data_IF_246824492082
#
_entry.id   IF_246824492082
#
_cell.length_a   1.000
_cell.length_b   1.000
_cell.length_c   1.000
_cell.angle_alpha   90.00
_cell.angle_beta   90.00
_cell.angle_gamma   90.00
#
_symmetry.space_group_name_H-M   'P 1'
#
loop_
_entity.id
_entity.type
_entity.pdbx_description
1 polymer ?
#
# COMPACT_ATOMS: atom_id res chain seq x y z
N UNK A 1 -14.87 -8.71 19.27
CA UNK A 1 -14.46 -7.47 18.93
C UNK A 1 -13.90 -7.96 17.26
N UNK A 2 -14.51 -7.66 15.85
CA UNK A 2 -14.08 -8.56 15.08
C UNK A 2 -12.64 -7.22 14.26
N UNK A 3 -11.64 -7.80 13.40
CA UNK A 3 -10.87 -6.86 12.64
C UNK A 3 -10.49 -7.45 11.45
N UNK A 4 -10.17 -6.37 10.65
CA UNK A 4 -10.29 -6.53 8.96
C UNK A 4 -8.74 -6.44 9.18
N UNK A 5 -7.97 -7.73 8.01
CA UNK A 5 -6.42 -7.42 7.61
C UNK A 5 -6.99 -7.67 6.36
N UNK A 6 -6.41 -6.46 5.42
CA UNK A 6 -6.49 -6.30 3.89
C UNK A 6 -4.84 -7.44 3.38
N UNK A 7 -5.22 -8.10 2.28
CA UNK A 7 -4.41 -9.38 1.82
C UNK A 7 -3.96 -8.84 0.23
N UNK A 8 -2.87 -8.94 -0.10
CA UNK A 8 -2.86 -8.39 -1.60
C UNK A 8 -1.85 -10.15 -1.93
N UNK A 9 -2.70 -10.26 -2.90
CA UNK A 9 -2.30 -11.81 -3.85
C UNK A 9 -1.30 -11.45 -5.21
N UNK A 10 -0.25 -11.63 -5.12
CA UNK A 10 1.11 -10.79 -5.83
C UNK A 10 1.72 -12.02 -6.62
N UNK A 11 2.60 -12.24 -7.54
CA UNK A 11 3.04 -12.98 -8.25
C UNK A 11 4.48 -12.38 -7.73
N UNK A 12 5.10 -10.99 -7.40
CA UNK A 12 6.03 -10.52 -6.95
C UNK A 12 6.30 -9.91 -5.43
N UNK A 13 6.17 -10.75 -4.55
CA UNK A 13 6.02 -10.73 -3.30
C UNK A 13 7.29 -9.19 -2.82
N UNK A 14 8.18 -9.65 -3.40
CA UNK A 14 9.53 -9.13 -2.76
C UNK A 14 9.40 -7.56 -3.73
N UNK A 15 8.78 -7.16 -4.67
CA UNK A 15 8.66 -5.77 -5.33
C UNK A 15 7.58 -5.10 -4.39
N UNK A 16 6.38 -5.67 -3.50
CA UNK A 16 5.36 -5.06 -3.02
C UNK A 16 5.99 -4.88 -1.26
N UNK A 17 7.21 -5.89 -1.09
CA UNK A 17 7.40 -5.48 -0.15
C UNK A 17 8.16 -4.56 0.38
N UNK A 18 9.39 -4.22 -1.08
CA UNK A 18 10.10 -3.06 -0.50
C UNK A 18 9.41 -1.74 -1.23
N UNK A 19 8.16 -1.71 -1.57
CA UNK A 19 7.11 -0.63 -2.04
C UNK A 19 6.62 -0.43 -0.61
N UNK A 20 5.91 -1.28 0.21
CA UNK A 20 5.00 -0.83 1.24
C UNK A 20 6.22 -0.17 2.47
N UNK A 21 7.26 -1.11 2.63
CA UNK A 21 8.96 -0.67 3.31
C UNK A 21 9.16 0.64 3.06
N UNK A 22 9.38 0.68 2.02
CA UNK A 22 10.62 1.97 1.37
C UNK A 22 9.47 2.84 1.65
N UNK A 23 8.05 3.17 1.15
CA UNK A 23 7.09 4.40 1.11
C UNK A 23 6.58 4.66 2.51
N UNK A 24 6.32 3.41 3.00
CA UNK A 24 5.47 3.78 4.38
C UNK A 24 5.87 3.74 5.73
N UNK A 25 7.49 2.93 5.69
CA UNK A 25 7.62 2.52 6.50
C UNK A 25 7.19 1.31 7.42
N UNK A 26 6.75 0.27 6.55
CA UNK A 26 6.15 -1.26 6.85
C UNK A 26 7.39 -2.10 7.11
N UNK A 27 6.75 -2.93 8.06
CA UNK A 27 7.67 -3.81 9.10
C UNK A 27 7.32 -5.06 8.92
N UNK A 28 7.94 -5.91 8.16
CA UNK A 28 7.95 -7.38 8.41
C UNK A 28 7.83 -7.59 9.60
N UNK A 29 6.59 -8.58 10.05
CA UNK A 29 6.20 -9.03 11.66
C UNK A 29 6.27 -10.40 11.57
N UNK A 30 5.90 -11.14 10.06
CA UNK A 30 5.37 -12.78 10.29
C UNK A 30 5.80 -12.79 8.95
N UNK A 31 6.53 -14.39 8.96
CA UNK A 31 6.58 -14.71 7.16
C UNK A 31 6.80 -16.40 7.78
N UNK A 32 6.07 -16.97 6.44
CA UNK A 32 5.75 -18.30 6.42
C UNK A 32 6.32 -18.82 5.21
N UNK A 33 7.19 -20.09 5.21
CA UNK A 33 7.94 -20.21 5.80
C UNK A 33 8.81 -19.43 6.45
N UNK A 34 9.48 -19.81 7.58
CA UNK A 34 10.26 -18.71 8.38
C UNK A 34 11.91 -18.85 7.44
N UNK A 35 12.56 -19.69 6.95
CA UNK A 35 13.50 -19.53 5.81
C UNK A 35 13.44 -19.72 4.07
N UNK A 36 13.62 -19.32 3.60
CA UNK A 36 13.37 -19.77 2.08
C UNK A 36 12.65 -18.54 1.50
N UNK A 37 12.11 -18.98 0.48
CA UNK A 37 11.07 -18.07 -0.23
C UNK A 37 9.60 -18.02 0.43
N UNK A 38 9.11 -16.94 0.85
CA UNK A 38 7.85 -17.02 2.04
C UNK A 38 6.84 -17.00 0.67
N UNK A 39 5.76 -17.92 1.47
CA UNK A 39 4.36 -18.22 1.27
C UNK A 39 3.41 -17.18 1.69
N UNK A 40 3.50 -16.52 2.89
CA UNK A 40 3.01 -15.62 2.74
C UNK A 40 3.80 -14.45 3.98
N UNK A 41 3.58 -12.77 3.49
CA UNK A 41 4.37 -12.24 4.39
C UNK A 41 3.41 -11.49 5.48
N UNK A 42 3.81 -10.82 6.33
CA UNK A 42 2.77 -10.21 7.61
C UNK A 42 3.93 -9.16 7.53
N UNK A 43 3.43 -7.69 6.50
CA UNK A 43 3.64 -6.49 7.25
C UNK A 43 2.68 -5.48 8.49
N UNK A 44 3.32 -4.73 8.92
CA UNK A 44 2.65 -3.62 9.96
C UNK A 44 2.98 -2.40 9.47
N UNK A 45 1.89 -1.61 9.03
CA UNK A 45 2.02 -0.10 8.37
C UNK A 45 1.36 0.62 9.80
N UNK A 46 2.17 1.78 11.00
CA UNK A 46 1.49 1.94 11.77
C UNK A 46 0.96 0.99 12.80
N UNK A 47 -0.47 0.56 12.77
CA UNK A 47 -1.26 0.02 13.69
C UNK A 47 -1.99 -1.07 12.94
N UNK A 48 -1.95 -1.41 11.80
CA UNK A 48 -2.29 -2.36 10.88
C UNK A 48 -1.61 -3.44 10.54
N UNK A 49 -2.22 -4.41 9.94
CA UNK A 49 -1.74 -5.42 9.39
C UNK A 49 -1.80 -5.69 8.13
N UNK A 50 -0.86 -5.78 7.24
CA UNK A 50 -1.17 -6.02 5.90
C UNK A 50 -0.55 -7.52 5.34
N UNK A 51 -1.37 -7.96 4.78
CA UNK A 51 -0.75 -9.63 4.00
C UNK A 51 -0.61 -9.49 3.05
N UNK A 52 1.02 -10.07 2.45
CA UNK A 52 1.20 -10.45 1.49
C UNK A 52 1.55 -11.89 0.58
N UNK A 53 0.52 -12.57 -0.22
CA UNK A 53 0.82 -13.84 -0.19
C UNK A 53 1.17 -13.66 -2.29
N UNK A 54 1.85 -14.72 -2.18
CA UNK A 54 2.62 -15.27 -3.27
C UNK A 54 1.79 -15.82 -4.10
N UNK A 55 1.50 -15.99 -5.22
CA UNK A 55 1.10 -16.54 -6.21
C UNK A 55 1.19 -16.64 -7.51
N UNK A 56 1.48 -17.33 -8.29
CA UNK A 56 1.64 -17.09 -9.45
C UNK A 56 0.33 -17.25 -10.45
N UNK A 57 0.45 -16.20 -11.45
CA UNK A 57 -0.66 -15.69 -11.86
C UNK A 57 -1.71 -15.42 -10.83
N UNK A 58 -2.09 -14.18 -10.19
CA UNK A 58 -3.09 -13.62 -9.47
C UNK A 58 -4.23 -13.31 -9.85
N UNK A 59 -4.31 -13.24 -11.43
CA UNK A 59 -5.18 -12.32 -12.01
C UNK A 59 -4.99 -11.00 -12.13
N UNK A 60 -4.36 -10.79 -12.76
CA UNK A 60 -3.74 -9.25 -13.09
C UNK A 60 -4.71 -9.14 -14.24
N UNK A 61 -4.84 -7.57 -14.01
CA UNK A 61 -5.25 -7.07 -15.49
C UNK A 61 -7.17 -6.66 -14.85
N UNK A 62 -7.97 -7.11 -14.15
CA UNK A 62 -9.31 -6.41 -13.95
C UNK A 62 -9.11 -5.56 -13.25
N UNK A 63 -10.09 -4.77 -13.31
CA UNK A 63 -9.93 -3.53 -12.25
C UNK A 63 -10.77 -3.97 -10.89
N UNK A 64 -9.83 -3.49 -9.72
CA UNK A 64 -9.72 -3.67 -8.35
C UNK A 64 -10.77 -3.13 -7.82
N UNK A 65 -12.05 -3.83 -7.26
CA UNK A 65 -13.30 -3.03 -6.71
C UNK A 65 -13.00 -2.86 -5.11
N UNK A 66 -11.46 -3.21 -5.01
CA UNK A 66 -11.55 -2.44 -3.03
C UNK A 66 -9.71 -1.60 -3.34
N UNK A 67 -10.30 -1.11 -2.81
CA UNK A 67 -9.33 0.22 -2.71
C UNK A 67 -8.87 0.77 -1.38
N UNK A 68 -7.25 0.73 -1.18
CA UNK A 68 -6.81 1.20 -0.01
C UNK A 68 -6.79 2.25 0.20
N UNK A 69 -6.26 2.95 1.45
CA UNK A 69 -6.96 4.29 1.80
C UNK A 69 -5.69 4.47 2.66
N UNK A 70 -4.39 4.91 2.85
CA UNK A 70 -3.24 4.88 4.26
C UNK A 70 -2.92 6.34 4.28
N UNK A 71 -3.04 5.87 5.14
CA UNK A 71 -2.92 7.76 6.05
C UNK A 71 -1.32 8.10 6.18
N UNK A 72 -1.00 9.50 5.53
CA UNK A 72 0.58 9.77 5.56
C UNK A 72 0.38 10.81 6.44
N UNK A 73 1.85 11.52 6.85
CA UNK A 73 1.78 12.53 7.47
C UNK A 73 1.96 13.86 6.61
N UNK A 74 2.43 13.47 5.13
CA UNK A 74 2.66 14.64 3.88
C UNK A 74 2.31 13.68 2.48
N UNK A 75 1.33 13.99 1.83
CA UNK A 75 0.98 13.54 0.45
C UNK A 75 2.62 13.72 0.12
N UNK A 76 2.47 15.54 0.02
CA UNK A 76 3.15 15.75 -1.01
C UNK A 76 4.63 15.14 -1.62
N UNK A 77 5.07 15.17 -0.30
CA UNK A 77 6.84 14.01 -0.17
C UNK A 77 6.54 12.87 -0.15
N UNK A 78 5.50 12.15 -0.05
CA UNK A 78 4.89 10.73 -0.57
C UNK A 78 4.87 10.25 -1.60
N UNK A 79 4.27 11.17 -2.31
CA UNK A 79 3.93 11.41 -3.82
C UNK A 79 5.29 11.18 -4.97
N UNK A 80 6.11 12.26 -4.12
CA UNK A 80 7.73 12.45 -4.89
C UNK A 80 8.45 11.28 -5.05
N UNK A 81 8.21 10.49 -3.62
CA UNK A 81 8.72 8.89 -4.22
C UNK A 81 8.17 7.57 -4.10
N UNK A 82 7.26 7.56 -5.12
CA UNK A 82 6.31 6.53 -5.47
C UNK A 82 6.75 6.40 -6.68
N UNK A 83 7.55 6.70 -7.64
CA UNK A 83 7.97 6.40 -9.34
C UNK A 83 9.33 5.83 -9.11
N UNK A 84 9.76 6.13 -8.37
CA UNK A 84 11.35 5.45 -7.99
C UNK A 84 11.36 3.69 -7.18
N UNK A 85 10.13 4.20 -6.28
CA UNK A 85 9.90 2.12 -5.47
C UNK A 85 9.29 1.88 -6.83
N UNK A 86 8.74 1.84 -7.74
CA UNK A 86 7.79 0.95 -8.81
C UNK A 86 6.44 1.05 -9.03
N UNK A 87 6.07 2.30 -8.37
CA UNK A 87 4.48 2.72 -8.55
C UNK A 87 4.19 3.62 -8.95
N UNK A 88 2.99 4.24 -9.39
CA UNK A 88 2.59 5.13 -10.38
C UNK A 88 1.78 6.24 -9.51
N UNK A 89 2.11 7.67 -9.80
CA UNK A 89 1.00 8.34 -9.64
C UNK A 89 -0.40 8.26 -10.55
N UNK A 90 -1.42 8.80 -9.96
CA UNK A 90 -2.66 8.11 -10.74
C UNK A 90 -3.52 9.56 -10.97
N UNK A 91 -3.12 10.61 -9.74
CA UNK A 91 -4.42 11.79 -9.33
C UNK A 91 -4.06 12.56 -8.25
N UNK A 92 -4.41 13.28 -8.60
CA UNK A 92 -4.23 14.63 -7.34
C UNK A 92 -2.59 15.15 -6.78
N UNK A 93 -2.00 15.99 -6.28
CA UNK A 93 -3.10 15.85 -4.54
C UNK A 93 -4.30 16.96 -4.79
N UNK A 94 -5.61 16.71 -4.10
CA UNK A 94 -6.30 17.76 -4.06
C UNK A 94 -7.16 17.55 -2.96
N UNK A 95 -6.99 18.84 -2.22
CA UNK A 95 -8.00 19.08 -0.93
C UNK A 95 -9.72 18.96 -0.89
N UNK A 96 -9.92 17.63 -0.15
CA UNK A 96 -10.81 17.65 -0.16
C UNK A 96 -12.23 18.36 0.91
N UNK A 97 -13.56 18.73 0.59
CA UNK A 97 -14.46 19.22 1.44
C UNK A 97 -14.31 19.00 2.79
N UNK A 98 -14.14 17.94 2.99
CA UNK A 98 -14.40 17.05 4.23
C UNK A 98 -13.32 17.11 5.03
N UNK A 99 -11.72 17.97 4.93
CA UNK A 99 -10.78 18.24 5.23
C UNK A 99 -9.46 17.43 5.72
N UNK A 100 -9.50 16.97 4.08
CA UNK A 100 -8.18 15.80 3.88
C UNK A 100 -7.67 16.47 2.19
N UNK A 101 -6.27 15.83 2.75
CA UNK A 101 -5.64 16.37 1.15
C UNK A 101 -5.57 14.74 1.01
N UNK A 102 -5.96 14.14 -0.58
CA UNK A 102 -6.02 12.97 -1.15
C UNK A 102 -5.02 12.95 -2.33
N UNK A 103 -4.61 12.01 -2.50
CA UNK A 103 -4.08 11.57 -3.97
C UNK A 103 -4.04 10.04 -4.12
N UNK A 104 -4.01 9.94 -5.50
CA UNK A 104 -4.45 8.76 -5.95
C UNK A 104 -3.36 7.81 -6.63
N UNK A 105 -2.44 6.46 -6.21
CA UNK A 105 -1.31 5.81 -6.97
C UNK A 105 -1.68 4.45 -7.01
N UNK A 106 -0.75 4.11 -7.63
CA UNK A 106 -0.93 2.54 -7.88
C UNK A 106 0.55 1.98 -7.38
N UNK A 107 0.46 0.71 -6.62
CA UNK A 107 1.37 0.13 -5.78
C UNK A 107 2.13 -0.67 -7.77
N UNK A 108 3.27 -1.14 -7.36
CA UNK A 108 4.03 -1.94 -8.53
C UNK A 108 2.97 -3.06 -9.21
N UNK A 109 1.95 -3.83 -8.71
CA UNK A 109 1.37 -4.77 -8.81
C UNK A 109 -0.06 -3.77 -9.96
N UNK A 110 -0.10 -2.99 -10.01
CA UNK A 110 -1.02 -1.55 -10.50
C UNK A 110 -2.26 -2.18 -9.02
N UNK A 111 -2.30 -1.92 -8.24
CA UNK A 111 -3.27 -2.00 -6.78
C UNK A 111 -3.57 -0.46 -6.84
N UNK A 112 -4.92 -0.26 -6.63
CA UNK A 112 -5.12 0.93 -6.08
C UNK A 112 -4.82 1.66 -4.88
N UNK A 113 -3.79 2.93 -4.34
CA UNK A 113 -3.82 3.05 -3.10
C UNK A 113 -4.75 4.65 -2.89
N UNK A 114 -5.02 4.58 -2.15
CA UNK A 114 -5.33 6.31 -1.66
C UNK A 114 -4.30 6.81 -0.23
N UNK A 115 -4.05 8.31 -1.01
CA UNK A 115 -2.60 8.48 0.29
C UNK A 115 -3.73 9.60 0.33
N UNK A 116 -3.39 9.79 1.91
CA UNK A 116 -4.31 10.54 2.60
C UNK A 116 -3.53 11.29 4.14
N UNK A 117 -4.10 12.96 4.29
CA UNK A 117 -3.16 13.55 5.46
C UNK A 117 -4.46 14.64 5.50
N UNK A 118 -4.87 14.53 6.81
CA UNK A 118 -5.23 15.52 7.30
C UNK A 118 -4.70 17.15 6.91
N UNK A 119 -5.71 17.93 6.44
CA UNK A 119 -5.48 19.59 6.34
C UNK A 119 -6.13 20.53 8.16
N UNK A 120 -5.03 21.31 8.42
CA UNK A 120 -5.52 21.76 9.53
C UNK A 120 -6.42 22.60 9.05
N UNK A 121 -7.25 22.51 10.12
CA UNK A 121 -8.29 24.05 10.48
C UNK A 121 -8.21 25.03 10.45
N UNK A 122 -8.12 25.99 9.52
CA UNK A 122 -7.63 27.20 9.93
C UNK A 122 -8.17 28.77 8.89
#
# INVERSE_FOLDING_TARGET
MSTIQPVIVTADQDVLLGFYTKLFGAEEIFRVPAEGPAFYLGLRIGDTDLGLVAKENPGTGAASRILLSIGVDDVDETLGRVAALGGSVRGGPNDMPWGQRVAHIQDPDGNPVNLTQPIPAG
#
